data_IF_133386636519
#
_entry.id   IF_133386636519
#
_cell.length_a   1.000
_cell.length_b   1.000
_cell.length_c   1.000
_cell.angle_alpha   90.00
_cell.angle_beta   90.00
_cell.angle_gamma   90.00
#
_symmetry.space_group_name_H-M   'P 1'
#
loop_
_entity.id
_entity.type
_entity.pdbx_description
1 polymer ?
#
# COMPACT_ATOMS: atom_id res chain seq x y z
N UNK A 1 4.45 -0.60 17.19
CA UNK A 1 5.40 0.35 18.04
C UNK A 1 4.81 0.58 19.15
N UNK A 2 5.62 -0.05 20.27
CA UNK A 2 5.64 -0.26 21.60
C UNK A 2 5.95 1.56 22.00
N UNK A 3 5.64 1.63 23.22
CA UNK A 3 6.02 3.17 24.34
C UNK A 3 6.03 2.26 25.89
N UNK A 4 7.07 2.58 26.44
CA UNK A 4 7.60 2.44 28.02
C UNK A 4 7.51 3.69 28.44
N UNK A 5 5.97 3.43 29.48
CA UNK A 5 6.48 4.98 30.16
C UNK A 5 6.80 4.34 32.04
N UNK A 6 6.01 4.73 33.09
CA UNK A 6 6.06 4.59 34.41
C UNK A 6 5.07 4.46 34.69
N UNK A 7 4.23 3.37 35.70
CA UNK A 7 3.22 2.68 36.11
C UNK A 7 3.49 4.03 37.47
N UNK A 8 2.10 4.74 37.72
CA UNK A 8 1.99 4.95 39.20
C UNK A 8 0.41 4.95 39.78
N UNK A 9 0.02 5.44 41.29
CA UNK A 9 -1.12 5.69 41.59
C UNK A 9 -2.02 6.90 40.46
N UNK A 10 -3.12 6.58 40.30
CA UNK A 10 -3.65 7.93 38.78
C UNK A 10 -3.88 9.47 39.87
N UNK A 11 -4.06 9.23 41.21
CA UNK A 11 -4.02 10.35 41.61
C UNK A 11 -2.32 11.12 42.19
N UNK A 12 -1.44 10.53 41.52
CA UNK A 12 -0.16 11.24 41.72
C UNK A 12 0.93 11.00 40.54
N UNK A 13 0.28 11.78 39.72
CA UNK A 13 0.37 11.18 37.51
C UNK A 13 2.04 11.74 37.99
N UNK A 14 2.52 12.81 38.73
CA UNK A 14 4.06 12.62 38.75
C UNK A 14 5.06 12.04 39.76
N UNK A 15 4.90 10.88 39.76
CA UNK A 15 5.09 9.49 39.75
C UNK A 15 5.89 8.78 38.92
N UNK A 16 4.73 9.08 37.74
CA UNK A 16 4.80 8.23 36.80
C UNK A 16 5.40 8.68 35.46
N UNK A 17 5.22 7.94 34.29
CA UNK A 17 5.56 8.53 32.71
C UNK A 17 3.91 8.02 32.23
N UNK A 18 2.97 8.94 31.93
CA UNK A 18 1.87 8.38 31.18
C UNK A 18 1.85 7.75 29.75
N UNK A 19 1.93 6.44 29.71
CA UNK A 19 1.89 6.27 27.92
C UNK A 19 0.28 5.87 27.06
N UNK A 20 -0.74 6.39 28.21
CA UNK A 20 -1.63 6.73 27.14
C UNK A 20 -1.52 8.06 26.50
N UNK A 21 -0.76 9.03 27.18
CA UNK A 21 -1.20 9.94 27.14
C UNK A 21 0.04 10.79 25.80
N UNK A 22 1.11 9.56 26.20
CA UNK A 22 2.48 9.68 24.83
C UNK A 22 1.89 8.72 23.66
N UNK A 23 0.99 8.07 23.79
CA UNK A 23 0.15 7.31 22.73
C UNK A 23 -0.86 7.88 21.94
N UNK A 24 -1.22 8.92 22.44
CA UNK A 24 -2.33 10.02 21.76
C UNK A 24 -1.96 11.18 21.24
N UNK A 25 -0.73 11.51 22.00
CA UNK A 25 0.47 12.56 21.39
C UNK A 25 0.52 11.93 19.85
N UNK A 26 1.62 11.05 20.02
CA UNK A 26 1.92 10.03 18.52
C UNK A 26 0.85 9.85 17.96
N UNK A 27 -0.07 9.62 17.97
CA UNK A 27 -1.00 9.18 17.08
C UNK A 27 -1.78 10.74 16.60
N UNK A 28 -1.63 11.88 16.99
CA UNK A 28 -2.10 13.07 16.54
C UNK A 28 -1.12 13.64 15.75
N UNK A 29 0.27 13.66 16.63
CA UNK A 29 1.35 14.38 15.84
C UNK A 29 1.80 13.37 14.38
N UNK A 30 1.53 12.19 14.29
CA UNK A 30 1.48 11.62 13.12
C UNK A 30 0.40 11.64 11.81
N UNK A 31 -0.28 12.01 12.30
CA UNK A 31 -1.67 12.85 11.49
C UNK A 31 -0.90 14.02 10.73
N UNK A 32 -0.03 14.44 11.65
CA UNK A 32 0.23 15.85 10.36
C UNK A 32 1.53 15.47 9.82
N UNK A 33 1.87 14.75 9.91
CA UNK A 33 2.66 14.14 8.79
C UNK A 33 2.37 14.14 6.94
N UNK A 34 1.31 13.17 7.26
CA UNK A 34 0.07 13.49 6.06
C UNK A 34 -0.11 15.25 5.47
N UNK A 35 -0.36 15.25 7.06
CA UNK A 35 -1.26 16.74 6.01
C UNK A 35 -0.57 18.10 6.03
N UNK A 36 0.75 17.79 6.41
CA UNK A 36 1.62 19.12 6.43
C UNK A 36 3.16 18.33 5.72
N UNK A 37 3.83 17.54 5.74
CA UNK A 37 4.86 16.73 4.95
C UNK A 37 4.83 16.09 3.72
N UNK A 38 3.75 15.33 3.51
CA UNK A 38 3.43 14.86 2.38
C UNK A 38 2.95 16.21 1.07
N UNK A 39 3.71 16.05 0.16
CA UNK A 39 3.41 16.94 -1.14
C UNK A 39 1.30 16.78 -1.19
N UNK A 40 1.10 17.81 -1.43
CA UNK A 40 -0.41 17.95 -1.97
C UNK A 40 -1.08 17.10 -3.05
N UNK A 41 -0.18 16.59 -3.67
CA UNK A 41 -0.44 15.85 -4.58
C UNK A 41 0.08 14.56 -4.75
N UNK A 42 0.53 14.52 -3.50
CA UNK A 42 0.91 12.89 -3.37
C UNK A 42 -0.21 11.92 -3.00
N UNK A 43 -0.21 10.83 -2.84
CA UNK A 43 -1.47 9.87 -2.31
C UNK A 43 -0.29 9.36 -1.02
N UNK A 44 -0.53 9.73 0.37
CA UNK A 44 -1.11 9.05 1.27
C UNK A 44 -1.73 8.57 2.40
N UNK A 45 -1.51 7.28 3.11
CA UNK A 45 -2.54 7.01 4.43
C UNK A 45 -1.84 6.64 5.27
N UNK A 46 -1.97 7.04 6.53
CA UNK A 46 -1.52 6.64 7.88
C UNK A 46 -2.30 6.38 8.83
N UNK A 47 -2.78 5.30 9.14
CA UNK A 47 -3.87 4.47 9.89
C UNK A 47 -3.22 4.23 11.51
N UNK A 48 -3.79 4.11 12.36
CA UNK A 48 -3.55 3.21 13.49
C UNK A 48 -5.04 2.75 13.96
N UNK A 49 -5.41 1.23 13.41
CA UNK A 49 -6.03 0.55 13.69
C UNK A 49 -6.12 -0.36 15.28
N UNK A 50 -5.07 -0.15 15.54
CA UNK A 50 -5.07 -0.74 17.52
C UNK A 50 -4.44 0.23 18.09
N UNK A 51 -4.79 0.38 18.76
CA UNK A 51 -4.62 1.64 20.49
C UNK A 51 -4.72 0.59 21.79
N UNK A 52 -3.32 -0.20 22.20
CA UNK A 52 -4.25 -0.32 23.85
C UNK A 52 -2.96 -0.31 24.71
N UNK A 53 -3.60 0.31 26.00
CA UNK A 53 -3.00 0.88 26.88
C UNK A 53 -3.94 0.45 28.31
N UNK A 54 -3.11 0.28 29.39
CA UNK A 54 -2.83 0.53 30.63
C UNK A 54 -3.97 -0.72 31.11
N UNK A 55 -4.04 -1.00 32.41
CA UNK A 55 -4.55 -2.05 32.89
C UNK A 55 -5.60 -1.87 34.29
N UNK A 56 -5.40 -0.61 34.68
CA UNK A 56 -6.68 -0.35 35.44
C UNK A 56 -7.26 1.39 35.20
N UNK A 57 -8.51 1.62 35.65
CA UNK A 57 -8.70 3.24 35.31
C UNK A 57 -7.87 4.25 36.72
N UNK A 58 -7.50 3.70 37.67
CA UNK A 58 -6.72 4.31 38.38
C UNK A 58 -5.00 4.12 39.31
N UNK A 59 -4.69 3.45 37.44
CA UNK A 59 -3.91 3.29 37.74
C UNK A 59 -2.42 3.71 36.38
N UNK A 60 -1.83 4.92 36.21
CA UNK A 60 -1.07 5.55 35.36
C UNK A 60 -0.68 4.21 33.97
N UNK A 61 -0.55 4.14 33.11
CA UNK A 61 -0.40 3.76 31.82
C UNK A 61 1.10 3.57 31.87
N UNK A 62 1.62 1.80 31.83
CA UNK A 62 3.00 2.31 31.84
C UNK A 62 3.55 2.24 30.32
N UNK A 63 2.60 1.44 29.23
CA UNK A 63 2.85 1.04 28.86
C UNK A 63 1.53 1.21 27.56
N UNK A 64 1.95 1.21 25.85
CA UNK A 64 1.18 1.51 25.35
C UNK A 64 1.57 1.05 23.75
N UNK A 65 0.76 0.06 23.26
CA UNK A 65 0.77 -0.51 22.05
C UNK A 65 0.01 -0.04 21.21
N UNK A 66 1.17 0.34 19.76
CA UNK A 66 -0.03 0.72 18.47
C UNK A 66 0.09 0.51 17.77
N UNK A 67 -0.69 -0.51 16.46
CA UNK A 67 -0.35 -1.04 15.17
C UNK A 67 -0.76 -0.24 14.30
N UNK A 68 -1.03 -0.28 13.09
CA UNK A 68 -0.77 0.65 12.04
C UNK A 68 -0.70 0.68 10.43
N UNK A 69 -1.36 1.33 9.67
CA UNK A 69 -0.37 0.96 8.52
C UNK A 69 -0.37 2.54 7.73
N UNK A 70 0.54 2.04 6.78
CA UNK A 70 1.28 2.96 5.97
C UNK A 70 1.12 2.39 4.28
N UNK A 71 0.10 3.79 3.25
CA UNK A 71 0.10 3.21 2.40
C UNK A 71 0.86 4.73 1.34
N UNK A 72 1.84 4.74 0.23
CA UNK A 72 1.86 5.70 -0.51
C UNK A 72 2.09 5.14 -1.79
N UNK A 73 2.12 6.01 -2.74
CA UNK A 73 2.12 5.84 -4.47
C UNK A 73 3.55 5.92 -4.48
N UNK A 74 4.92 6.13 -3.79
CA UNK A 74 5.78 7.24 -4.12
C UNK A 74 6.88 6.92 -2.96
N UNK A 75 7.73 6.19 -3.06
CA UNK A 75 8.76 5.47 -2.49
C UNK A 75 9.41 6.84 -1.68
N UNK A 76 9.64 7.76 -2.02
CA UNK A 76 10.35 9.03 -1.56
C UNK A 76 9.21 9.44 -0.43
N UNK A 77 8.50 9.40 -0.55
CA UNK A 77 6.88 9.76 0.25
C UNK A 77 7.13 8.75 1.32
N UNK A 78 7.22 7.49 1.11
CA UNK A 78 7.50 6.56 2.25
C UNK A 78 8.77 6.58 3.13
N UNK A 79 9.59 6.52 2.82
CA UNK A 79 10.78 6.63 2.99
C UNK A 79 10.85 8.04 4.23
N UNK A 80 10.18 9.02 3.67
CA UNK A 80 9.64 10.53 4.96
C UNK A 80 8.93 10.14 5.72
N UNK A 81 7.94 9.14 5.44
CA UNK A 81 6.89 9.45 6.47
C UNK A 81 7.38 8.46 7.64
N UNK A 82 8.15 7.30 7.03
CA UNK A 82 8.53 6.51 8.15
C UNK A 82 9.99 7.03 9.25
N UNK A 83 10.68 8.09 8.36
CA UNK A 83 11.61 8.87 9.53
C UNK A 83 11.04 10.06 10.16
N UNK A 84 9.79 10.65 9.90
CA UNK A 84 9.15 11.33 10.04
C UNK A 84 8.40 10.64 11.53
N UNK A 85 8.07 9.46 11.20
CA UNK A 85 7.34 9.07 12.22
C UNK A 85 8.14 9.00 13.91
N UNK A 86 9.86 8.38 13.35
CA UNK A 86 10.54 8.11 14.04
C UNK A 86 11.46 9.26 15.02
N UNK A 87 11.42 10.37 14.16
CA UNK A 87 11.61 11.26 14.77
C UNK A 87 10.87 12.08 15.80
N UNK A 88 9.52 11.59 15.17
CA UNK A 88 8.87 11.99 16.45
C UNK A 88 8.15 11.30 17.58
N UNK A 89 8.67 10.70 17.07
CA UNK A 89 8.56 9.51 19.01
C UNK A 89 9.54 9.37 19.90
N UNK A 90 10.83 9.93 18.94
CA UNK A 90 11.98 10.22 19.62
C UNK A 90 11.78 11.27 19.95
N UNK A 91 11.30 12.65 19.76
CA UNK A 91 11.33 13.64 20.56
C UNK A 91 10.30 13.53 21.55
N UNK A 92 8.98 13.09 21.38
CA UNK A 92 8.27 12.93 22.17
C UNK A 92 8.65 11.82 23.80
N UNK A 93 9.42 11.00 23.43
CA UNK A 93 10.22 10.08 24.35
C UNK A 93 10.99 11.23 25.47
N UNK A 94 11.94 11.76 24.45
CA UNK A 94 13.05 12.91 25.20
C UNK A 94 12.23 13.65 25.78
N UNK A 95 11.36 14.13 25.14
CA UNK A 95 10.33 15.45 26.46
C UNK A 95 9.57 15.07 27.73
N UNK A 96 9.09 13.37 27.70
CA UNK A 96 8.39 12.98 28.70
C UNK A 96 9.79 12.12 29.42
N UNK A 97 10.73 11.82 28.92
CA UNK A 97 11.46 10.41 29.66
C UNK A 97 11.24 9.26 29.64
N UNK A 98 10.00 8.88 28.72
CA UNK A 98 9.80 7.41 28.38
C UNK A 98 10.87 7.15 27.77
N UNK A 99 10.51 5.29 27.32
CA UNK A 99 11.68 4.75 25.78
C UNK A 99 10.13 4.49 25.19
N UNK A 100 10.86 4.34 23.93
CA UNK A 100 9.83 3.28 22.72
C UNK A 100 10.56 2.44 21.13
N UNK A 101 10.30 1.88 21.00
CA UNK A 101 10.53 1.47 19.50
C UNK A 101 9.55 1.34 18.85
N UNK A 102 9.91 1.25 17.68
CA UNK A 102 8.98 1.39 16.28
C UNK A 102 9.75 -0.19 15.32
N UNK A 103 8.82 -1.21 15.20
CA UNK A 103 9.09 -1.85 14.24
C UNK A 103 8.27 -1.75 12.80
N UNK A 104 8.59 -1.02 12.10
CA UNK A 104 8.16 -0.62 11.11
C UNK A 104 8.66 -1.70 9.12
N UNK A 105 7.55 -2.51 9.13
CA UNK A 105 7.63 -3.35 8.05
C UNK A 105 7.37 -2.77 6.84
N UNK A 106 8.16 -3.08 6.31
CA UNK A 106 8.40 -2.69 3.99
C UNK A 106 7.50 -3.53 3.75
N UNK A 107 6.12 -3.55 3.93
CA UNK A 107 5.26 -4.70 2.77
C UNK A 107 5.58 -3.61 1.08
N UNK A 108 5.13 -4.76 0.09
CA UNK A 108 4.33 -4.40 -0.87
C UNK A 108 5.50 -2.83 -1.75
N UNK A 109 6.18 -3.03 -2.14
CA UNK A 109 6.08 -1.47 -2.99
C UNK A 109 4.63 -1.20 -3.79
N UNK A 110 4.81 -0.15 -4.79
CA UNK A 110 3.65 0.04 -5.43
C UNK A 110 3.92 -0.35 -6.82
N UNK A 111 2.65 -0.87 -7.02
CA UNK A 111 2.71 -1.13 -8.48
C UNK A 111 2.54 -0.64 -9.53
N UNK A 112 3.71 -0.24 -10.62
CA UNK A 112 3.86 0.39 -11.31
C UNK A 112 3.35 -0.27 -12.52
N UNK A 113 3.32 -0.54 -13.73
CA UNK A 113 3.34 -0.80 -14.85
C UNK A 113 4.27 -0.04 -15.61
N UNK A 114 5.23 -0.70 -16.59
CA UNK A 114 6.34 -0.10 -17.50
C UNK A 114 5.18 0.07 -18.88
N UNK A 115 5.12 1.40 -19.47
CA UNK A 115 4.05 2.14 -20.55
C UNK A 115 4.22 0.93 -21.11
N UNK A 116 5.20 0.63 -22.02
CA UNK A 116 5.44 -0.22 -23.45
C UNK A 116 4.71 -1.44 -23.13
N UNK A 117 4.86 -1.99 -21.73
CA UNK A 117 3.88 -3.70 -21.72
C UNK A 117 2.55 -3.23 -21.16
N UNK A 118 2.16 -2.17 -20.51
CA UNK A 118 0.64 -1.77 -20.39
C UNK A 118 0.03 -1.24 -21.69
N UNK A 119 0.91 -0.56 -22.91
CA UNK A 119 0.47 -0.60 -24.35
C UNK A 119 0.15 -1.83 -24.71
N UNK A 120 1.06 -2.66 -24.99
CA UNK A 120 0.84 -4.35 -25.40
C UNK A 120 0.05 -4.68 -25.47
N UNK A 121 -0.15 -5.09 -23.41
CA UNK A 121 -1.58 -5.69 -23.38
C UNK A 121 -2.85 -5.28 -23.58
N UNK A 122 -2.85 -3.87 -23.36
CA UNK A 122 -4.26 -2.76 -23.91
C UNK A 122 -4.29 -3.37 -25.19
N UNK A 123 -3.54 -3.17 -26.53
CA UNK A 123 -3.75 -3.46 -27.49
C UNK A 123 -4.04 -5.15 -27.78
N UNK A 124 -3.17 -5.74 -27.48
CA UNK A 124 -3.71 -7.13 -27.39
C UNK A 124 -5.06 -7.27 -26.96
N UNK A 125 -5.62 -6.83 -25.63
CA UNK A 125 -7.39 -6.68 -25.45
C UNK A 125 -8.04 -6.14 -26.10
N UNK A 126 -7.69 -5.49 -26.68
CA UNK A 126 -8.52 -4.39 -28.18
C UNK A 126 -8.82 -5.50 -29.21
N UNK A 127 -8.02 -5.65 -29.31
CA UNK A 127 -7.86 -7.28 -30.60
C UNK A 127 -8.58 -8.69 -30.37
N UNK A 128 -8.59 -8.83 -28.96
CA UNK A 128 -9.37 -10.04 -28.88
C UNK A 128 -10.89 -9.58 -28.24
N UNK A 129 -10.96 -8.62 -28.04
CA UNK A 129 -11.74 -8.24 -27.26
C UNK A 129 -13.09 -6.74 -27.80
N UNK A 130 -12.62 -6.28 -28.60
CA UNK A 130 -12.63 -5.20 -28.84
C UNK A 130 -12.46 -3.93 -27.98
N UNK A 131 -12.43 -2.65 -28.40
CA UNK A 131 -12.30 -1.31 -28.01
C UNK A 131 -13.00 -1.30 -26.19
N UNK A 132 -14.66 -1.47 -26.76
CA UNK A 132 -15.68 -1.12 -25.39
C UNK A 132 -15.32 -1.82 -24.63
N UNK A 133 -14.87 -3.20 -24.56
CA UNK A 133 -14.32 -4.24 -23.44
C UNK A 133 -13.47 -3.97 -22.58
N UNK A 134 -12.32 -2.53 -22.80
CA UNK A 134 -11.02 -2.44 -22.86
C UNK A 134 -11.62 -0.89 -21.83
N UNK A 135 -10.96 -0.91 -20.29
CA UNK A 135 -11.23 0.67 -19.81
C UNK A 135 -9.90 1.00 -18.72
N UNK A 136 -9.58 1.92 -19.82
CA UNK A 136 -8.41 2.87 -18.69
C UNK A 136 -8.70 3.03 -17.41
N UNK A 137 -7.81 2.67 -16.32
CA UNK A 137 -7.97 2.75 -14.86
C UNK A 137 -7.66 4.53 -14.85
N UNK A 138 -8.26 5.60 -14.59
CA UNK A 138 -7.95 6.35 -14.23
C UNK A 138 -7.65 7.00 -12.59
N UNK A 139 -7.65 6.25 -11.77
CA UNK A 139 -7.42 6.76 -10.79
C UNK A 139 -6.63 5.08 -9.95
N UNK A 140 -5.87 5.15 -9.65
CA UNK A 140 -4.55 4.45 -9.27
C UNK A 140 -5.47 3.80 -7.95
N UNK A 141 -5.12 2.55 -7.71
CA UNK A 141 -5.69 2.07 -6.86
C UNK A 141 -4.90 1.70 -5.54
N UNK A 142 -5.07 1.50 -4.22
CA UNK A 142 -4.49 1.30 -3.17
C UNK A 142 -4.07 -0.25 -2.33
N UNK A 143 -4.87 -1.12 -2.98
CA UNK A 143 -4.22 -2.37 -2.62
C UNK A 143 -3.08 -2.81 -2.76
N UNK A 144 -2.04 -3.74 -1.48
CA UNK A 144 -0.87 -4.41 -1.85
C UNK A 144 -1.00 -5.60 -2.99
N UNK A 145 0.16 -5.58 -3.55
CA UNK A 145 -0.01 -6.31 -4.82
C UNK A 145 1.63 -7.02 -4.79
N UNK A 146 1.87 -8.10 -4.66
CA UNK A 146 3.30 -8.73 -4.48
C UNK A 146 3.84 -8.74 -6.15
N UNK A 147 3.03 -9.13 -7.39
CA UNK A 147 3.58 -8.45 -8.94
C UNK A 147 4.54 -7.52 -8.47
N UNK A 148 4.12 -6.23 -8.11
CA UNK A 148 5.08 -4.91 -7.91
C UNK A 148 6.97 -5.35 -7.41
N UNK A 149 6.66 -6.73 -6.83
CA UNK A 149 8.23 -7.06 -6.94
C UNK A 149 9.05 -7.56 -8.43
N UNK A 150 8.31 -8.23 -8.90
CA UNK A 150 8.52 -8.59 -10.58
C UNK A 150 8.97 -7.42 -11.42
N UNK A 151 7.98 -6.69 -11.26
CA UNK A 151 7.95 -5.07 -12.16
C UNK A 151 9.07 -4.36 -11.36
N UNK A 152 9.80 -4.26 -10.35
CA UNK A 152 11.33 -3.83 -10.23
C UNK A 152 11.95 -4.78 -11.01
N UNK A 153 12.05 -5.94 -10.90
CA UNK A 153 13.18 -6.55 -11.58
C UNK A 153 13.41 -6.88 -13.68
N UNK A 154 12.10 -6.86 -13.57
CA UNK A 154 11.28 -6.77 -15.00
C UNK A 154 11.00 -6.21 -15.36
N UNK A 155 10.71 -6.10 -16.50
CA UNK A 155 9.73 -5.33 -17.27
C UNK A 155 8.48 -5.80 -17.48
N UNK A 156 7.19 -5.17 -17.76
CA UNK A 156 5.97 -6.10 -17.30
C UNK A 156 4.63 -4.97 -16.79
N UNK A 157 3.19 -6.07 -17.07
CA UNK A 157 2.54 -5.10 -16.95
C UNK A 157 1.51 -5.81 -16.49
N UNK A 158 0.42 -5.08 -15.14
CA UNK A 158 -0.38 -6.44 -14.01
C UNK A 158 -1.89 -5.42 -14.72
N UNK A 159 -2.98 -6.17 -15.02
CA UNK A 159 -3.93 -5.55 -15.26
C UNK A 159 -5.10 -6.09 -14.63
N UNK A 160 -6.06 -5.71 -14.57
CA UNK A 160 -7.27 -6.05 -13.80
C UNK A 160 -8.09 -6.73 -14.77
N UNK A 161 -8.95 -7.87 -14.39
CA UNK A 161 -10.49 -8.55 -15.33
C UNK A 161 -10.92 -8.26 -14.44
N UNK A 162 -12.45 -7.41 -14.89
CA UNK A 162 -13.26 -7.17 -14.79
C UNK A 162 -14.46 -8.36 -14.35
N UNK A 163 -15.12 -8.63 -13.26
CA UNK A 163 -15.53 -9.95 -12.56
C UNK A 163 -16.90 -10.17 -12.14
N UNK A 164 -17.66 -8.73 -12.27
CA UNK A 164 -18.77 -8.90 -11.68
C UNK A 164 -20.08 -9.09 -13.03
N UNK A 165 -20.80 -9.39 -12.44
CA UNK A 165 -22.15 -10.25 -13.09
C UNK A 165 -23.00 -9.17 -13.66
N UNK A 166 -23.37 -8.83 -14.45
CA UNK A 166 -24.57 -8.10 -15.01
C UNK A 166 -25.83 -7.65 -14.11
N UNK A 167 -25.92 -8.97 -13.46
CA UNK A 167 -27.43 -8.76 -13.04
C UNK A 167 -27.10 -8.67 -11.58
N UNK A 168 -26.01 -8.15 -10.68
CA UNK A 168 -25.86 -8.29 -9.35
C UNK A 168 -25.57 -7.33 -9.30
N UNK A 169 -26.64 -6.36 -8.23
CA UNK A 169 -26.76 -5.11 -7.72
C UNK A 169 -27.27 -5.54 -6.34
N UNK A 170 -26.11 -5.20 -5.62
CA UNK A 170 -25.16 -4.39 -5.47
C UNK A 170 -23.69 -5.25 -5.95
N UNK A 171 -22.67 -4.42 -6.07
CA UNK A 171 -21.63 -5.44 -6.72
C UNK A 171 -20.74 -5.63 -5.41
N UNK A 172 -20.71 -6.49 -4.69
CA UNK A 172 -19.72 -6.88 -3.60
C UNK A 172 -18.21 -6.65 -3.96
N UNK A 173 -17.61 -5.64 -3.25
CA UNK A 173 -16.43 -6.05 -3.65
C UNK A 173 -15.49 -7.14 -3.07
N UNK A 174 -14.16 -7.22 -3.13
CA UNK A 174 -13.14 -8.28 -2.70
C UNK A 174 -13.01 -8.04 -1.09
N UNK A 175 -12.59 -9.42 -0.32
CA UNK A 175 -13.17 -9.31 1.17
C UNK A 175 -13.98 -9.09 1.48
N UNK A 176 -15.82 -9.18 0.87
CA UNK A 176 -16.41 -9.30 1.59
C UNK A 176 -17.13 -10.31 1.19
N UNK A 177 -17.73 -10.96 2.20
CA UNK A 177 -18.35 -12.64 2.49
C UNK A 177 -19.10 -12.65 1.20
N UNK A 178 -19.99 -11.97 0.39
CA UNK A 178 -20.84 -11.64 -0.77
C UNK A 178 -20.67 -12.23 -1.88
N UNK A 179 -18.56 -12.31 -1.67
CA UNK A 179 -18.03 -11.29 -2.97
C UNK A 179 -18.02 -12.81 -3.90
N UNK A 180 -18.30 -12.82 -5.09
CA UNK A 180 -18.72 -13.54 -6.78
C UNK A 180 -18.16 -12.70 -7.44
N UNK A 181 -17.72 -13.90 -8.59
CA UNK A 181 -17.30 -13.50 -10.05
C UNK A 181 -18.57 -14.47 -10.42
N UNK A 182 -18.19 -13.51 -11.87
CA UNK A 182 -18.98 -14.89 -13.37
C UNK A 182 -18.30 -15.37 -14.14
N UNK A 183 -18.11 -16.76 -13.65
CA UNK A 183 -17.32 -17.86 -14.26
C UNK A 183 -16.96 -17.83 -15.71
N UNK A 184 -18.09 -17.15 -16.85
CA UNK A 184 -18.28 -17.24 -17.95
C UNK A 184 -17.11 -16.63 -18.80
N UNK A 185 -16.71 -15.35 -18.02
CA UNK A 185 -15.52 -14.41 -18.30
C UNK A 185 -14.13 -14.98 -17.97
N UNK A 186 -13.76 -15.70 -17.16
CA UNK A 186 -12.77 -16.08 -17.05
C UNK A 186 -11.82 -16.31 -18.20
N UNK A 187 -11.92 -17.10 -18.96
CA UNK A 187 -11.85 -17.61 -20.23
C UNK A 187 -10.78 -16.64 -20.96
N UNK A 188 -11.26 -15.15 -20.94
CA UNK A 188 -11.12 -13.62 -21.37
C UNK A 188 -9.22 -13.39 -20.73
N UNK A 189 -9.00 -14.02 -19.38
CA UNK A 189 -8.11 -13.79 -18.86
C UNK A 189 -6.92 -14.37 -19.41
N UNK A 190 -7.69 -15.84 -18.89
CA UNK A 190 -6.50 -16.95 -19.85
C UNK A 190 -5.86 -16.50 -21.05
N UNK A 191 -6.96 -15.99 -22.17
CA UNK A 191 -6.58 -16.04 -23.89
C UNK A 191 -5.86 -14.68 -23.41
N UNK A 192 -6.33 -13.95 -22.91
CA UNK A 192 -5.30 -12.22 -22.55
C UNK A 192 -3.59 -12.56 -22.49
N UNK A 193 -3.18 -13.48 -21.29
CA UNK A 193 -1.79 -13.67 -21.18
C UNK A 193 -1.56 -14.65 -22.26
N UNK A 194 -2.02 -15.32 -22.85
CA UNK A 194 -1.38 -16.24 -23.66
C UNK A 194 -1.50 -15.53 -25.22
N UNK A 195 -2.16 -14.63 -25.97
CA UNK A 195 -2.11 -13.56 -26.50
C UNK A 195 -0.81 -12.90 -26.40
N UNK A 196 -1.07 -12.32 -24.96
CA UNK A 196 -0.26 -11.28 -24.83
C UNK A 196 1.64 -12.11 -25.39
N UNK A 197 1.86 -13.16 -24.74
CA UNK A 197 3.09 -14.18 -24.37
C UNK A 197 3.06 -14.12 -26.35
N UNK A 198 2.16 -14.38 -26.90
CA UNK A 198 2.46 -14.51 -28.46
C UNK A 198 2.85 -13.09 -28.98
N UNK A 199 2.15 -12.11 -28.57
CA UNK A 199 2.47 -11.09 -29.34
C UNK A 199 3.81 -10.33 -29.26
N UNK A 200 4.54 -10.32 -27.77
CA UNK A 200 5.46 -10.05 -26.55
C UNK A 200 6.47 -10.41 -28.04
N UNK A 201 6.22 -12.22 -28.31
CA UNK A 201 7.39 -12.86 -28.62
C UNK A 201 7.71 -12.62 -30.05
N UNK A 202 6.86 -12.12 -30.91
CA UNK A 202 6.90 -11.74 -31.84
C UNK A 202 7.29 -10.19 -32.09
N UNK A 203 7.30 -9.52 -31.26
CA UNK A 203 8.16 -7.85 -31.65
C UNK A 203 9.79 -8.09 -31.41
N UNK A 204 9.61 -9.40 -30.24
CA UNK A 204 11.01 -9.51 -30.06
C UNK A 204 11.94 -10.49 -30.86
N UNK A 205 11.41 -11.06 -31.83
CA UNK A 205 11.87 -11.68 -33.01
C UNK A 205 12.62 -10.67 -34.08
N UNK A 206 11.61 -9.87 -34.25
CA UNK A 206 11.70 -8.65 -35.71
C UNK A 206 12.95 -7.80 -35.12
N UNK A 207 13.30 -7.46 -33.46
CA UNK A 207 14.41 -6.60 -33.70
C UNK A 207 16.25 -7.69 -33.31
N UNK A 208 15.69 -9.08 -33.43
CA UNK A 208 16.78 -10.00 -33.94
C UNK A 208 17.46 -10.06 -35.52
N UNK A 209 16.51 -9.82 -36.23
CA UNK A 209 16.80 -10.12 -37.27
C UNK A 209 17.60 -8.80 -37.96
N UNK A 210 17.29 -7.56 -37.25
CA UNK A 210 18.63 -6.44 -38.11
C UNK A 210 19.94 -6.17 -37.33
N UNK A 211 20.61 -7.52 -37.50
CA UNK A 211 22.10 -7.38 -37.31
C UNK A 211 22.30 -7.03 -38.64
N UNK A 212 23.11 -5.22 -38.07
CA UNK A 212 23.90 -4.29 -39.83
C UNK A 212 24.96 -5.44 -40.22
N UNK A 213 24.69 -6.08 -41.22
CA UNK A 213 26.07 -6.81 -42.23
C UNK A 213 26.87 -5.64 -42.29
N UNK A 214 28.35 -5.83 -41.77
CA UNK A 214 28.81 -5.26 -41.85
C UNK A 214 30.08 -5.50 -43.65
N UNK A 215 29.88 -4.85 -44.11
CA UNK A 215 30.86 -5.41 -45.34
C UNK A 215 32.37 -4.78 -45.32
#
# INVERSE_FOLDING_TARGET
INIHGKTAHGAKPNQGIDAVVLGSQFVMAAQTIVSRKVDPLDNAVVTFGIFNAGTRYNIIAGDCTLDGTVRTLNEDTRAMIEDSMRKTLDGLCLQSGATADINYGHGYPALVNHEEDAELIRNTAIKLFGKDDVVDVKLPAMPAEDFSFYLKEKKGAFVWLGTAKQDQDPVWPLHNSRFDVDEDILWRGSSLLAQTAIDYLNTVSYTHLTLPTIR
#
